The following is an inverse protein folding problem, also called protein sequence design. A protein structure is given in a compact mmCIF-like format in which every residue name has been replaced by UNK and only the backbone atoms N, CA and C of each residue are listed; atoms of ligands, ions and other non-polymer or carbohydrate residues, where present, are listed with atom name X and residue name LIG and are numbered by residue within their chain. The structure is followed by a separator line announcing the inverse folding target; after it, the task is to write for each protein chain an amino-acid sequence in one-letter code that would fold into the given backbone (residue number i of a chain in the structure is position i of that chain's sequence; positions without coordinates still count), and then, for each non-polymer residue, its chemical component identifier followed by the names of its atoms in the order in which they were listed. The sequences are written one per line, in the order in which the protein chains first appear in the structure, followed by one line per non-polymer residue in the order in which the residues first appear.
data_IF_917496663198
#
_entry.id   IF_917496663198
#
_cell.length_a   1.000
_cell.length_b   1.000
_cell.length_c   1.000
_cell.angle_alpha   90.00
_cell.angle_beta   90.00
_cell.angle_gamma   90.00
#
_symmetry.space_group_name_H-M   'P 1'
#
loop_
_entity.id
_entity.type
_entity.pdbx_description
1 polymer ?
#
# COMPACT_ATOMS: atom_id res chain seq x y z
N UNK A 1 35.19 -35.03 53.28
CA UNK A 1 34.68 -34.26 53.37
C UNK A 1 33.87 -33.44 52.12
N UNK A 2 32.69 -32.80 52.30
CA UNK A 2 32.17 -32.16 51.07
C UNK A 2 32.24 -31.63 49.67
N UNK A 3 31.80 -32.79 48.71
CA UNK A 3 30.62 -32.54 48.04
C UNK A 3 30.84 -31.57 47.46
N UNK A 4 30.30 -31.49 45.79
CA UNK A 4 30.43 -31.04 44.79
C UNK A 4 29.59 -29.54 43.99
N UNK A 5 29.80 -28.63 43.66
CA UNK A 5 28.70 -27.63 43.30
C UNK A 5 29.13 -27.29 41.89
N UNK A 6 29.08 -28.39 40.28
CA UNK A 6 29.18 -27.29 38.94
C UNK A 6 28.16 -26.74 38.74
N UNK A 7 28.60 -25.49 38.80
CA UNK A 7 27.79 -24.03 37.84
C UNK A 7 27.55 -24.38 36.97
N UNK A 8 26.96 -24.24 36.32
CA UNK A 8 26.24 -24.24 35.05
C UNK A 8 26.16 -22.59 34.40
N UNK A 9 26.84 -21.81 34.05
CA UNK A 9 26.62 -20.44 33.78
C UNK A 9 25.44 -20.66 32.63
N UNK A 10 23.75 -20.50 32.33
CA UNK A 10 23.43 -20.97 31.48
C UNK A 10 23.13 -19.39 31.12
N UNK A 11 23.74 -19.12 30.39
CA UNK A 11 23.76 -17.63 29.57
C UNK A 11 22.43 -17.69 28.65
N UNK A 12 20.73 -17.11 28.92
CA UNK A 12 19.67 -16.74 28.44
C UNK A 12 19.51 -15.74 27.78
N UNK A 13 20.59 -15.87 26.17
CA UNK A 13 19.97 -14.96 25.63
C UNK A 13 18.53 -14.34 25.46
N UNK A 14 18.31 -13.31 25.80
CA UNK A 14 16.85 -13.30 25.62
C UNK A 14 16.60 -12.54 24.06
N UNK A 15 16.47 -13.09 23.10
CA UNK A 15 16.16 -13.13 22.02
C UNK A 15 14.83 -12.31 21.61
N UNK A 16 15.02 -10.72 21.96
CA UNK A 16 13.77 -10.06 21.95
C UNK A 16 13.10 -10.05 20.42
N UNK A 17 12.57 -10.72 20.17
CA UNK A 17 11.42 -10.43 19.07
C UNK A 17 10.41 -9.93 19.36
N UNK A 18 11.08 -8.55 18.52
CA UNK A 18 9.87 -7.69 18.45
C UNK A 18 8.90 -8.17 17.21
N UNK A 19 7.64 -8.46 18.25
CA UNK A 19 6.56 -8.77 17.60
C UNK A 19 6.12 -7.66 16.96
N UNK A 20 6.16 -7.25 15.59
CA UNK A 20 5.95 -6.33 14.78
C UNK A 20 4.32 -6.76 14.62
N UNK A 21 3.40 -6.11 15.08
CA UNK A 21 2.12 -6.03 15.53
C UNK A 21 1.95 -6.20 13.33
N UNK A 22 1.17 -7.28 13.56
CA UNK A 22 0.60 -7.83 12.34
C UNK A 22 -0.16 -6.61 11.44
N UNK A 23 -0.60 -5.99 10.75
CA UNK A 23 -1.73 -4.83 10.39
C UNK A 23 -2.61 -5.95 9.85
N UNK A 24 -3.96 -6.50 11.09
CA UNK A 24 -4.92 -6.85 10.38
C UNK A 24 -6.03 -6.92 9.20
N UNK A 25 -5.56 -5.11 9.08
CA UNK A 25 -6.94 -5.11 8.21
C UNK A 25 -6.02 -4.49 6.86
N UNK A 26 -6.01 -5.29 5.86
CA UNK A 26 -5.63 -5.36 4.28
C UNK A 26 -6.76 -4.68 3.57
N UNK A 27 -5.95 -3.32 2.97
CA UNK A 27 -7.13 -3.32 1.61
C UNK A 27 -6.36 -3.58 -0.19
N UNK A 28 -7.21 -4.19 -0.29
CA UNK A 28 -6.66 -4.57 -1.42
C UNK A 28 -7.86 -4.30 -2.76
N UNK A 29 -7.21 -4.16 -4.14
CA UNK A 29 -7.95 -4.71 -4.75
C UNK A 29 -7.85 -5.82 -5.75
N UNK A 30 -8.60 -6.45 -6.40
CA UNK A 30 -8.24 -7.40 -7.14
C UNK A 30 -8.79 -7.64 -8.19
N UNK A 31 -8.11 -7.58 -9.11
CA UNK A 31 -8.59 -7.80 -11.02
C UNK A 31 -8.72 -9.20 -11.19
N UNK A 32 -9.95 -9.51 -11.99
CA UNK A 32 -10.04 -10.81 -12.70
C UNK A 32 -9.11 -11.19 -13.52
N UNK A 33 -8.04 -10.32 -14.16
CA UNK A 33 -6.72 -10.56 -14.63
C UNK A 33 -6.13 -9.45 -14.96
N UNK A 34 -4.97 -9.89 -14.75
CA UNK A 34 -3.81 -8.98 -14.67
C UNK A 34 -3.06 -8.81 -16.58
N UNK A 35 -3.10 -9.74 -17.18
CA UNK A 35 -2.26 -9.52 -19.11
C UNK A 35 -3.79 -10.18 -19.56
N UNK A 36 -3.89 -9.57 -20.73
CA UNK A 36 -5.39 -9.98 -21.52
C UNK A 36 -4.83 -9.55 -23.03
N UNK A 37 -5.56 -10.11 -23.53
CA UNK A 37 -5.32 -9.70 -25.35
C UNK A 37 -7.01 -9.51 -26.15
N UNK A 38 -7.08 -8.96 -27.28
CA UNK A 38 -8.49 -8.97 -27.77
C UNK A 38 -8.39 -7.09 -28.12
N UNK A 39 -9.44 -7.15 -29.10
CA UNK A 39 -9.93 -5.67 -29.29
C UNK A 39 -11.19 -5.14 -28.36
N UNK A 40 -12.15 -6.02 -27.61
CA UNK A 40 -12.83 -5.64 -26.15
C UNK A 40 -12.98 -6.30 -25.24
N UNK A 41 -12.05 -5.84 -24.32
CA UNK A 41 -11.62 -6.67 -23.47
C UNK A 41 -12.21 -5.54 -21.99
N UNK A 42 -12.73 -6.42 -20.92
CA UNK A 42 -13.28 -5.85 -20.24
C UNK A 42 -12.22 -6.37 -18.44
N UNK A 43 -12.20 -5.87 -17.84
CA UNK A 43 -11.90 -6.46 -16.18
C UNK A 43 -12.54 -5.99 -15.47
N UNK A 44 -12.81 -7.16 -14.54
CA UNK A 44 -13.77 -6.71 -13.20
C UNK A 44 -13.28 -7.15 -12.18
N UNK A 45 -13.28 -5.86 -11.53
CA UNK A 45 -12.30 -5.75 -10.38
C UNK A 45 -13.40 -5.71 -8.52
N UNK A 46 -12.57 -6.87 -7.83
CA UNK A 46 -13.20 -6.61 -6.48
C UNK A 46 -11.88 -6.03 -5.52
N UNK A 47 -12.96 -5.23 -4.40
CA UNK A 47 -12.28 -4.15 -3.97
C UNK A 47 -12.76 -4.50 -2.10
N UNK A 48 -12.04 -4.70 -1.46
CA UNK A 48 -11.95 -5.05 0.10
C UNK A 48 -10.91 -4.99 1.30
N UNK A 49 -11.47 -4.71 2.35
CA UNK A 49 -10.85 -4.82 3.39
C UNK A 49 -10.49 -6.19 4.37
N UNK A 50 -9.77 -6.75 4.56
CA UNK A 50 -9.92 -7.95 4.80
C UNK A 50 -8.94 -8.79 5.75
N UNK A 51 -8.77 -9.39 6.53
CA UNK A 51 -7.72 -9.76 7.86
C UNK A 51 -6.50 -11.01 7.21
N UNK A 52 -7.99 -11.70 6.41
CA UNK A 52 -7.21 -12.83 5.24
C UNK A 52 -6.88 -12.10 4.11
N UNK A 53 -5.90 -12.35 3.33
CA UNK A 53 -5.28 -12.03 1.85
C UNK A 53 -6.81 -12.41 0.79
N UNK A 54 -7.27 -11.52 0.05
CA UNK A 54 -8.42 -11.80 -0.97
C UNK A 54 -9.56 -12.49 -0.73
N UNK A 55 -10.30 -12.65 0.72
CA UNK A 55 -11.03 -12.91 1.27
C UNK A 55 -12.19 -11.81 1.93
N UNK A 56 -13.33 -11.78 1.46
CA UNK A 56 -14.45 -10.73 1.70
C UNK A 56 -14.62 -11.22 3.39
N UNK A 57 -13.82 -10.69 4.46
CA UNK A 57 -14.98 -11.00 5.33
C UNK A 57 -14.79 -10.06 6.40
N UNK A 58 -14.08 -8.46 6.11
CA UNK A 58 -14.61 -7.42 7.08
C UNK A 58 -15.13 -6.70 6.25
N UNK A 59 -14.58 -5.13 6.07
CA UNK A 59 -15.54 -4.50 5.24
C UNK A 59 -15.03 -4.11 3.60
N UNK A 60 -16.44 -3.26 2.80
CA UNK A 60 -16.03 -3.29 1.22
C UNK A 60 -15.22 -2.02 1.75
N UNK A 61 -14.38 -2.02 0.28
CA UNK A 61 -13.44 -0.93 0.29
C UNK A 61 -14.51 0.13 -0.08
N UNK A 62 -14.47 1.57 -0.27
CA UNK A 62 -15.16 2.36 -0.75
C UNK A 62 -15.05 3.06 -2.30
N UNK A 63 -15.98 2.88 -3.04
CA UNK A 63 -15.35 3.19 -4.54
C UNK A 63 -15.00 4.54 -4.76
N UNK A 64 -15.89 5.81 -3.96
CA UNK A 64 -15.83 6.72 -4.19
C UNK A 64 -14.53 7.50 -4.55
N UNK A 65 -13.27 7.21 -4.19
CA UNK A 65 -12.13 7.90 -4.57
C UNK A 65 -11.27 6.47 -5.22
N UNK A 66 -12.22 5.64 -5.93
CA UNK A 66 -11.57 4.57 -7.42
C UNK A 66 -11.60 5.20 -8.69
N UNK A 67 -10.47 5.05 -9.23
CA UNK A 67 -10.28 5.75 -10.67
C UNK A 67 -9.88 4.88 -11.54
N UNK A 68 -10.09 5.10 -12.92
CA UNK A 68 -9.07 4.16 -14.26
C UNK A 68 -8.29 5.31 -14.74
N UNK A 69 -7.19 4.82 -15.31
CA UNK A 69 -6.37 5.82 -16.03
C UNK A 69 -6.16 4.76 -17.08
N UNK A 70 -6.39 4.89 -18.60
CA UNK A 70 -5.86 4.45 -20.05
C UNK A 70 -4.47 4.45 -19.88
N UNK A 71 -3.54 3.69 -20.74
CA UNK A 71 -2.35 3.70 -21.16
C UNK A 71 -1.41 4.77 -21.59
N UNK A 72 -3.02 5.96 -21.95
CA UNK A 72 -2.42 7.11 -22.43
C UNK A 72 -2.30 8.08 -21.20
N UNK A 73 -2.75 7.93 -20.19
CA UNK A 73 -2.78 8.70 -19.11
C UNK A 73 -4.30 9.32 -18.99
N UNK A 74 -4.90 8.98 -19.70
CA UNK A 74 -6.52 9.76 -19.98
C UNK A 74 -7.73 8.92 -18.81
N UNK A 75 -8.08 9.70 -17.85
CA UNK A 75 -9.05 9.09 -16.96
C UNK A 75 -10.14 8.22 -17.47
N UNK A 76 -10.57 6.92 -17.21
CA UNK A 76 -11.31 6.17 -17.63
C UNK A 76 -12.44 6.04 -16.70
N UNK A 77 -13.71 5.56 -17.24
CA UNK A 77 -14.82 5.42 -16.45
C UNK A 77 -14.82 3.88 -15.43
N UNK A 78 -15.08 4.05 -14.45
CA UNK A 78 -15.48 2.49 -13.60
C UNK A 78 -17.31 2.42 -14.10
N UNK A 79 -17.32 1.13 -14.59
CA UNK A 79 -19.25 0.65 -14.97
C UNK A 79 -19.23 0.12 -13.99
N UNK A 80 -20.77 -0.45 -13.81
CA UNK A 80 -21.56 -1.53 -13.27
C UNK A 80 -21.19 -1.44 -11.13
N UNK A 81 -20.85 -0.24 -10.78
CA UNK A 81 -20.15 -0.18 -9.60
C UNK A 81 -21.57 -0.73 -8.38
N UNK A 82 -21.04 -1.53 -7.51
CA UNK A 82 -21.88 -1.63 -6.76
C UNK A 82 -21.22 -2.58 -5.21
N UNK A 83 -21.58 -2.03 -4.39
CA UNK A 83 -21.26 -2.20 -2.64
C UNK A 83 -21.81 -3.28 -2.24
N UNK A 84 -21.84 -4.49 -1.74
CA UNK A 84 -22.60 -5.38 -0.88
C UNK A 84 -21.52 -4.95 0.43
N UNK A 85 -22.02 -5.95 1.44
CA UNK A 85 -21.72 -6.15 3.18
C UNK A 85 -20.41 -6.08 2.95
N UNK A 86 -19.44 -6.45 2.28
CA UNK A 86 -18.09 -7.09 2.73
C UNK A 86 -17.05 -6.98 1.35
N UNK A 87 -17.66 -6.59 0.07
CA UNK A 87 -16.80 -6.23 -1.10
C UNK A 87 -17.77 -5.03 -1.88
N UNK A 88 -17.04 -4.52 -2.58
CA UNK A 88 -17.34 -3.49 -3.88
C UNK A 88 -17.06 -4.15 -5.23
N UNK A 89 -17.79 -4.16 -5.94
CA UNK A 89 -17.32 -4.47 -7.35
C UNK A 89 -17.68 -3.65 -8.13
N UNK A 90 -16.95 -3.90 -9.01
CA UNK A 90 -16.79 -3.06 -10.15
C UNK A 90 -16.31 -3.34 -11.94
N UNK A 91 -16.42 -2.90 -12.96
CA UNK A 91 -16.03 -2.85 -13.97
C UNK A 91 -14.75 -2.31 -15.24
N UNK A 92 -14.02 -2.12 -15.96
CA UNK A 92 -13.39 -1.37 -16.33
C UNK A 92 -13.25 -2.11 -18.13
N UNK A 93 -14.18 -0.70 -18.82
CA UNK A 93 -13.92 -1.82 -20.28
C UNK A 93 -12.32 -0.73 -20.39
N UNK A 94 -11.53 -1.53 -21.18
CA UNK A 94 -10.12 -1.01 -21.51
C UNK A 94 -10.06 -1.50 -23.11
N UNK A 95 -10.15 -0.24 -23.72
CA UNK A 95 -10.36 0.37 -24.58
C UNK A 95 -8.93 0.52 -25.45
N UNK A 96 -8.17 0.53 -24.83
CA UNK A 96 -6.84 0.98 -25.24
C UNK A 96 -5.65 -0.26 -24.99
N UNK A 97 -5.01 -0.82 -25.89
CA UNK A 97 -3.61 -1.47 -25.64
C UNK A 97 -2.89 -0.83 -24.80
N UNK A 98 -1.81 -1.16 -23.86
CA UNK A 98 -0.81 -0.94 -23.13
C UNK A 98 -1.23 -1.33 -21.69
N UNK A 99 -0.62 -0.68 -20.93
CA UNK A 99 -0.84 -0.84 -19.29
C UNK A 99 -1.87 0.07 -18.96
N UNK A 100 -3.16 -0.31 -17.91
CA UNK A 100 -3.97 0.35 -17.45
C UNK A 100 -3.34 0.45 -16.29
N UNK A 101 -4.14 1.76 -15.00
CA UNK A 101 -3.81 1.69 -13.82
C UNK A 101 -5.16 1.89 -13.65
N UNK A 102 -5.59 1.59 -12.02
CA UNK A 102 -6.68 1.08 -11.41
C UNK A 102 -6.43 1.82 -10.00
N UNK A 103 -6.65 2.65 -9.12
CA UNK A 103 -6.12 3.25 -8.07
C UNK A 103 -7.28 3.71 -7.43
N UNK A 104 -6.98 3.04 -5.58
CA UNK A 104 -7.73 4.35 -5.03
C UNK A 104 -6.78 4.82 -4.10
N UNK A 105 -6.84 6.11 -3.97
CA UNK A 105 -6.32 7.29 -3.41
C UNK A 105 -6.83 8.21 -2.49
N UNK A 106 -6.43 8.35 -1.42
CA UNK A 106 -7.17 8.62 -0.79
C UNK A 106 -5.57 9.96 0.25
N UNK A 107 -5.99 11.72 0.31
CA UNK A 107 -5.03 12.09 1.06
C UNK A 107 -5.84 12.68 2.14
N UNK A 108 -5.13 12.89 3.21
CA UNK A 108 -5.63 13.26 4.66
C UNK A 108 -4.99 14.23 5.18
N UNK A 109 -5.19 15.46 5.56
CA UNK A 109 -4.95 16.37 6.64
C UNK A 109 -5.46 16.63 7.64
N UNK A 110 -4.85 16.21 8.43
CA UNK A 110 -5.67 16.62 10.33
C UNK A 110 -4.64 17.70 11.04
N UNK A 111 -5.47 18.15 11.98
CA UNK A 111 -4.72 19.38 12.61
C UNK A 111 -5.74 19.82 13.50
N UNK A 112 -4.70 20.75 14.07
CA UNK A 112 -5.17 21.98 15.08
C UNK A 112 -4.89 23.19 15.34
N UNK A 113 -5.25 24.54 16.23
CA UNK A 113 -4.45 25.14 16.21
C UNK A 113 -5.01 25.69 17.34
N UNK A 114 -4.34 27.06 17.92
CA UNK A 114 -5.13 27.55 18.86
C UNK A 114 -5.24 29.08 18.46
N UNK A 115 -6.91 29.52 18.96
CA UNK A 115 -7.16 30.66 18.56
C UNK A 115 -8.45 31.42 19.68
N UNK A 116 -7.54 32.38 20.03
CA UNK A 116 -8.32 33.23 21.04
C UNK A 116 -8.37 32.13 22.65
N UNK A 117 -6.62 31.48 22.66
CA UNK A 117 -6.95 31.10 23.78
C UNK A 117 -7.14 29.49 24.16
N UNK A 118 -7.79 29.49 23.17
CA UNK A 118 -8.75 28.05 22.79
C UNK A 118 -8.08 26.74 21.58
N UNK A 119 -8.03 25.34 22.10
CA UNK A 119 -7.54 24.51 20.58
C UNK A 119 -8.69 24.11 19.88
N UNK A 120 -8.64 24.81 18.86
CA UNK A 120 -9.76 24.22 17.69
C UNK A 120 -9.23 23.20 16.62
N UNK A 121 -9.97 22.29 15.83
CA UNK A 121 -9.64 21.74 14.94
C UNK A 121 -9.88 22.06 13.34
N UNK A 122 -8.22 21.68 12.58
CA UNK A 122 -8.66 22.08 11.09
C UNK A 122 -10.34 22.39 10.38
N UNK A 123 -10.37 23.47 9.44
CA UNK A 123 -11.75 23.08 9.38
C UNK A 123 -12.16 22.24 8.18
N UNK A 124 -13.31 21.58 7.69
CA UNK A 124 -13.25 20.53 6.79
C UNK A 124 -12.85 21.16 5.37
N UNK A 125 -11.97 19.75 4.60
CA UNK A 125 -11.69 20.04 3.36
C UNK A 125 -10.15 21.02 3.52
N UNK A 126 -9.54 20.98 4.44
CA UNK A 126 -8.34 21.56 4.49
C UNK A 126 -7.01 20.51 4.04
N UNK A 127 -6.62 21.13 3.07
CA UNK A 127 -4.88 20.20 2.38
C UNK A 127 -4.27 20.77 2.56
N UNK A 128 -3.25 20.17 2.28
CA UNK A 128 -1.52 20.72 2.16
C UNK A 128 -1.86 22.37 1.29
N UNK A 129 -2.20 22.03 0.65
CA UNK A 129 -2.11 23.42 -0.44
C UNK A 129 -3.01 24.39 -0.21
N UNK A 130 -4.12 24.51 0.41
CA UNK A 130 -5.04 25.41 1.39
C UNK A 130 -4.94 25.62 2.69
N UNK A 131 -3.88 25.42 3.49
CA UNK A 131 -4.04 25.55 5.02
C UNK A 131 -4.10 26.70 5.54
N UNK A 132 -3.33 27.55 4.89
CA UNK A 132 -2.77 28.93 5.16
C UNK A 132 -3.99 29.78 4.55
N UNK A 133 -4.48 29.47 3.89
CA UNK A 133 -5.81 30.19 3.41
C UNK A 133 -7.19 30.21 4.25
N UNK A 134 -7.22 28.82 4.79
CA UNK A 134 -8.31 28.09 5.57
C UNK A 134 -8.14 28.39 6.89
N UNK A 135 -6.72 29.18 6.80
CA UNK A 135 -6.87 29.24 9.06
C UNK A 135 -7.05 30.76 8.93
N UNK A 136 -7.92 30.68 10.27
CA UNK A 136 -8.81 31.45 10.76
C UNK A 136 -7.53 32.96 11.10
N UNK A 137 -7.75 34.02 10.68
CA UNK A 137 -6.82 35.31 11.52
C UNK A 137 -6.43 35.12 13.03
N UNK A 138 -5.38 35.10 13.49
CA UNK A 138 -5.20 34.95 14.84
C UNK A 138 -4.47 33.58 15.07
N UNK A 139 -5.12 32.72 14.14
CA UNK A 139 -4.41 31.52 14.69
C UNK A 139 -2.96 31.13 14.64
N UNK A 140 -2.55 30.75 15.78
CA UNK A 140 -1.16 29.90 16.13
C UNK A 140 -1.08 28.99 16.75
N UNK A 141 0.34 27.76 16.89
CA UNK A 141 0.65 26.59 17.19
C UNK A 141 -0.15 25.52 16.37
N UNK A 142 -0.37 26.06 15.31
CA UNK A 142 -0.83 24.98 14.18
C UNK A 142 -0.26 23.80 14.02
N UNK A 143 -0.82 22.98 14.36
CA UNK A 143 -0.04 20.83 14.31
C UNK A 143 -0.87 20.32 13.12
N UNK A 144 -0.17 19.55 12.38
CA UNK A 144 -1.09 18.94 11.34
C UNK A 144 -0.24 17.78 11.35
N UNK A 145 -0.93 16.38 10.84
CA UNK A 145 -0.86 15.70 10.83
C UNK A 145 -1.28 15.18 9.37
N UNK A 146 -0.23 14.38 8.70
CA UNK A 146 -0.79 14.29 6.69
C UNK A 146 -0.88 12.37 7.26
N UNK A 147 -1.86 12.05 5.87
CA UNK A 147 -1.95 10.42 5.65
C UNK A 147 -1.75 10.24 4.32
N UNK A 148 -1.06 9.77 3.62
CA UNK A 148 -1.41 9.18 2.27
C UNK A 148 -1.42 7.66 1.78
N UNK A 149 -2.41 7.88 1.62
CA UNK A 149 -2.88 6.02 1.50
C UNK A 149 -3.04 5.45 -0.47
N UNK A 150 -2.24 4.77 -1.23
CA UNK A 150 -2.35 5.05 -2.12
C UNK A 150 -3.04 2.73 -2.03
N UNK A 151 -4.01 2.30 -3.16
CA UNK A 151 -3.97 1.32 -3.26
C UNK A 151 -4.49 0.95 -5.13
N UNK A 152 -3.10 0.51 -5.54
CA UNK A 152 -2.72 0.74 -7.31
C UNK A 152 -2.73 -1.04 -7.81
N UNK A 153 -3.07 -0.97 -8.78
CA UNK A 153 -3.43 -2.52 -9.47
C UNK A 153 -3.00 -2.02 -10.86
N UNK A 154 -2.29 -3.18 -11.63
CA UNK A 154 -1.77 -2.64 -12.88
C UNK A 154 -2.50 -3.95 -14.06
N UNK A 155 -3.35 -3.32 -14.81
CA UNK A 155 -3.72 -4.55 -15.80
C UNK A 155 -3.32 -4.08 -17.30
N UNK A 156 -2.51 -4.81 -18.65
CA UNK A 156 -2.36 -5.07 -19.57
C UNK A 156 -2.73 -5.67 -20.71
N UNK A 157 -3.47 -4.70 -21.62
CA UNK A 157 -3.87 -5.52 -23.13
C UNK A 157 -2.66 -5.86 -23.70
N UNK A 158 -2.31 -6.53 -24.22
CA UNK A 158 -1.23 -6.49 -25.27
C UNK A 158 -0.06 -6.35 -24.38
N UNK A 159 0.69 -5.25 -25.47
CA UNK A 159 2.19 -5.08 -25.46
C UNK A 159 2.17 -4.09 -23.71
N UNK A 160 2.81 -4.49 -22.64
CA UNK A 160 3.32 -3.18 -21.63
C UNK A 160 3.33 -2.06 -22.04
N UNK A 161 3.21 -0.83 -21.55
CA UNK A 161 3.17 0.51 -21.54
C UNK A 161 3.76 1.35 -19.90
N UNK A 162 4.44 2.39 -20.01
CA UNK A 162 5.20 2.53 -18.91
C UNK A 162 4.16 4.31 -18.72
N UNK A 163 3.52 4.63 -19.24
CA UNK A 163 3.08 6.73 -19.17
C UNK A 163 2.04 6.39 -17.69
N UNK A 164 1.93 5.32 -17.45
CA UNK A 164 0.78 5.52 -16.24
C UNK A 164 1.62 5.40 -14.67
N UNK A 165 2.63 5.00 -15.15
CA UNK A 165 4.20 5.13 -13.95
C UNK A 165 4.17 6.30 -13.63
N UNK A 166 4.46 7.45 -14.88
CA UNK A 166 4.59 9.03 -14.64
C UNK A 166 4.49 9.05 -12.93
N UNK A 167 5.39 9.80 -12.18
CA UNK A 167 5.15 10.12 -10.39
C UNK A 167 4.39 11.43 -10.37
N UNK A 168 3.73 11.36 -9.59
CA UNK A 168 2.58 12.66 -8.79
C UNK A 168 3.39 13.44 -7.80
N UNK A 169 4.61 13.13 -7.74
CA UNK A 169 5.29 13.56 -5.97
C UNK A 169 4.65 13.55 -4.87
N UNK A 170 3.56 12.67 -4.76
CA UNK A 170 2.84 12.81 -3.58
C UNK A 170 3.15 10.98 -2.91
N UNK A 171 3.37 11.43 -1.94
CA UNK A 171 3.60 10.02 -0.54
C UNK A 171 4.32 8.97 -1.25
N UNK A 172 3.90 7.71 -1.16
CA UNK A 172 5.02 6.45 -1.52
C UNK A 172 4.32 6.33 -3.26
N UNK A 173 5.08 6.35 -4.54
CA UNK A 173 4.89 6.07 -5.47
C UNK A 173 5.56 4.54 -5.89
N UNK A 174 5.05 3.78 -6.89
CA UNK A 174 5.95 2.78 -7.58
C UNK A 174 6.14 3.24 -8.60
N UNK A 175 7.50 3.42 -9.23
CA UNK A 175 8.40 3.48 -10.40
C UNK A 175 8.87 2.01 -10.71
N UNK A 176 8.51 1.22 -11.44
CA UNK A 176 8.61 -0.40 -11.81
C UNK A 176 9.98 -0.37 -12.24
N UNK A 177 11.21 -0.71 -11.89
CA UNK A 177 12.34 -1.63 -13.39
C UNK A 177 11.64 -2.66 -13.87
N UNK A 178 11.28 -3.91 -13.23
CA UNK A 178 10.16 -4.92 -14.41
C UNK A 178 9.17 -4.49 -14.05
N UNK A 179 8.32 -4.62 -15.35
CA UNK A 179 7.40 -4.75 -15.12
C UNK A 179 6.11 -5.02 -13.76
N UNK A 180 4.93 -4.63 -13.37
CA UNK A 180 4.13 -5.38 -12.35
C UNK A 180 3.39 -6.33 -13.05
N UNK A 181 3.37 -6.48 -14.49
CA UNK A 181 2.42 -7.51 -14.91
C UNK A 181 3.45 -8.43 -15.54
N UNK A 182 5.24 -8.16 -15.24
CA UNK A 182 6.37 -8.88 -16.40
C UNK A 182 6.23 -10.09 -14.71
N UNK A 183 5.75 -11.24 -14.36
CA UNK A 183 5.94 -11.39 -13.18
C UNK A 183 6.33 -12.78 -12.77
N UNK A 184 7.67 -14.11 -12.98
CA UNK A 184 7.48 -15.51 -13.12
C UNK A 184 7.84 -16.00 -11.51
N UNK A 185 7.13 -17.31 -11.03
CA UNK A 185 7.97 -18.01 -10.07
C UNK A 185 8.89 -18.37 -10.33
N UNK A 186 10.73 -18.37 -9.51
CA UNK A 186 11.63 -18.24 -9.62
C UNK A 186 12.45 -17.45 -9.97
N UNK A 187 12.08 -16.14 -10.82
CA UNK A 187 12.49 -14.89 -11.23
C UNK A 187 12.68 -13.79 -9.93
N UNK A 188 13.26 -13.12 -9.95
CA UNK A 188 13.84 -11.50 -9.41
C UNK A 188 13.47 -10.45 -9.93
N UNK A 189 12.42 -10.06 -9.29
CA UNK A 189 11.75 -8.70 -9.90
C UNK A 189 12.40 -7.45 -9.51
N UNK A 190 12.47 -6.43 -10.09
CA UNK A 190 12.94 -5.38 -8.95
C UNK A 190 12.36 -3.88 -9.40
N UNK A 191 11.72 -3.16 -8.33
CA UNK A 191 10.65 -2.27 -7.99
C UNK A 191 11.23 -1.20 -7.14
N UNK A 192 11.33 0.32 -8.07
CA UNK A 192 11.87 1.38 -7.06
C UNK A 192 10.36 2.15 -6.42
N UNK A 193 10.62 2.45 -5.09
CA UNK A 193 9.38 3.24 -4.60
C UNK A 193 10.29 4.62 -3.99
N UNK A 194 9.70 5.81 -4.77
CA UNK A 194 9.36 7.09 -4.14
C UNK A 194 8.75 7.51 -3.21
N UNK A 195 9.42 8.75 -2.44
CA UNK A 195 8.46 9.21 -1.31
C UNK A 195 8.28 10.84 -1.55
N UNK A 196 7.31 11.30 -2.35
CA UNK A 196 7.30 12.44 -2.38
C UNK A 196 7.99 12.88 -3.79
N UNK A 197 8.59 11.98 -4.67
CA UNK A 197 9.06 11.93 -5.83
C UNK A 197 10.43 11.61 -6.05
N UNK A 198 10.79 11.40 -4.44
CA UNK A 198 12.47 11.66 -4.82
C UNK A 198 12.55 9.77 -3.88
N UNK A 199 13.51 9.30 -4.49
CA UNK A 199 13.91 7.81 -4.44
C UNK A 199 13.83 8.00 -2.49
N UNK A 200 13.37 6.86 -2.03
CA UNK A 200 13.10 6.41 -0.35
C UNK A 200 13.32 5.33 0.21
N UNK A 201 14.99 5.14 0.82
CA UNK A 201 15.54 4.50 1.57
C UNK A 201 14.87 4.16 2.61
N UNK A 202 15.37 2.85 2.95
CA UNK A 202 14.48 1.99 4.60
C UNK A 202 13.40 2.02 4.54
N UNK A 203 12.38 1.89 3.20
CA UNK A 203 10.71 2.00 3.58
C UNK A 203 10.60 0.25 4.05
N UNK A 204 10.31 -0.03 5.17
CA UNK A 204 9.61 -1.42 4.61
C UNK A 204 8.79 -1.66 4.13
N UNK A 205 8.76 -2.94 3.39
CA UNK A 205 8.11 -3.65 1.88
C UNK A 205 7.96 -5.03 2.46
N UNK A 206 6.81 -5.28 2.77
CA UNK A 206 6.05 -6.63 2.77
C UNK A 206 5.34 -6.99 1.82
N UNK A 207 5.51 -8.15 1.59
CA UNK A 207 5.05 -9.31 0.20
C UNK A 207 4.45 -10.25 0.86
N UNK A 208 3.16 -10.88 0.82
CA UNK A 208 2.05 -12.26 1.02
C UNK A 208 1.24 -12.47 -0.47
N UNK A 209 1.67 -13.71 -0.38
CA UNK A 209 0.90 -14.58 -0.97
C UNK A 209 -0.68 -14.69 -0.72
N UNK A 210 -1.28 -14.45 -1.84
CA UNK A 210 -2.80 -14.78 -1.48
C UNK A 210 -3.26 -16.18 -1.28
N UNK A 211 -4.19 -16.93 -0.90
CA UNK A 211 -5.10 -17.90 -0.45
C UNK A 211 -4.47 -19.08 0.91
N UNK A 212 -3.99 -17.68 1.67
CA UNK A 212 -4.15 -18.23 3.12
C UNK A 212 -4.93 -19.18 3.79
N UNK A 213 -6.23 -19.40 3.30
CA UNK A 213 -6.81 -20.63 3.63
C UNK A 213 -6.29 -21.76 3.32
N UNK A 214 -5.84 -22.35 2.68
CA UNK A 214 -5.29 -23.03 1.56
C UNK A 214 -4.00 -23.65 2.57
N UNK A 215 -3.12 -22.80 3.73
CA UNK A 215 -1.72 -22.86 3.78
C UNK A 215 -1.87 -22.54 5.42
N UNK A 216 -1.06 -23.52 6.03
CA UNK A 216 -0.67 -23.43 7.30
C UNK A 216 -0.01 -22.25 8.07
N UNK A 217 0.26 -21.61 6.67
CA UNK A 217 1.81 -20.49 6.70
C UNK A 217 1.21 -19.14 6.32
N UNK A 218 1.57 -17.84 6.44
CA UNK A 218 1.56 -16.78 5.80
C UNK A 218 2.55 -16.67 4.95
N UNK A 219 3.52 -16.93 4.50
CA UNK A 219 4.69 -17.03 3.73
C UNK A 219 4.74 -15.67 3.69
N UNK A 220 4.66 -14.69 4.38
CA UNK A 220 5.04 -13.20 4.17
C UNK A 220 6.92 -12.77 4.12
N UNK A 221 6.93 -12.39 3.17
CA UNK A 221 8.44 -12.11 2.53
C UNK A 221 8.44 -10.24 3.19
N UNK A 222 9.64 -10.54 4.04
CA UNK A 222 9.80 -9.08 4.71
C UNK A 222 11.23 -8.44 3.92
N UNK A 223 11.41 -7.10 3.53
CA UNK A 223 12.42 -6.51 2.61
C UNK A 223 12.27 -5.35 2.73
N UNK A 224 13.38 -4.26 2.56
CA UNK A 224 13.80 -2.81 2.74
C UNK A 224 14.17 -2.80 1.40
N UNK A 225 13.79 -1.48 1.23
CA UNK A 225 14.54 -0.36 0.02
C UNK A 225 16.00 -0.11 0.42
N UNK A 226 16.80 0.01 -0.98
CA UNK A 226 17.72 0.26 -0.70
C UNK A 226 18.06 2.31 -0.22
N UNK A 227 19.41 2.29 -0.82
CA UNK A 227 19.31 4.21 -0.76
C UNK A 227 18.94 4.42 -2.10
N UNK A 228 18.32 3.36 -3.24
CA UNK A 228 17.80 4.13 -4.49
C UNK A 228 16.48 3.93 -4.68
N UNK A 229 15.83 3.53 -3.16
CA UNK A 229 14.61 2.93 -3.08
C UNK A 229 14.20 1.53 -3.50
N UNK A 230 14.98 0.98 -4.03
CA UNK A 230 14.56 0.14 -4.98
C UNK A 230 14.57 -1.30 -4.01
N UNK A 231 13.98 -1.87 -4.21
CA UNK A 231 13.70 -3.55 -3.57
C UNK A 231 13.76 -5.00 -4.58
N UNK A 232 14.46 -5.47 -4.69
CA UNK A 232 14.08 -6.97 -5.39
C UNK A 232 13.20 -7.87 -4.36
N UNK A 233 12.47 -8.49 -5.46
CA UNK A 233 11.18 -9.71 -4.68
C UNK A 233 12.17 -10.72 -5.74
N UNK A 234 12.25 -12.12 -5.14
CA UNK A 234 12.12 -13.18 -5.71
C UNK A 234 10.59 -13.85 -5.46
N UNK A 235 10.19 -14.30 -6.22
CA UNK A 235 8.83 -14.76 -6.46
C UNK A 235 8.93 -15.97 -6.47
N UNK A 236 8.26 -17.15 -5.05
CA UNK A 236 8.70 -18.57 -4.70
C UNK A 236 7.67 -19.19 -5.83
N UNK A 237 6.42 -18.91 -5.60
CA UNK A 237 5.46 -19.64 -6.47
C UNK A 237 4.38 -19.12 -7.29
N UNK A 238 3.65 -19.46 -8.58
CA UNK A 238 3.15 -18.64 -9.14
C UNK A 238 1.65 -18.57 -7.95
N UNK A 239 0.90 -16.95 -8.72
CA UNK A 239 -0.27 -16.82 -7.91
C UNK A 239 -0.59 -15.34 -7.55
N UNK A 240 -1.61 -14.82 -7.21
CA UNK A 240 -1.57 -13.23 -6.55
C UNK A 240 -1.22 -13.20 -5.21
N UNK A 241 -0.61 -12.14 -5.03
CA UNK A 241 0.55 -11.69 -4.16
C UNK A 241 -0.32 -10.04 -3.77
N UNK A 242 0.03 -10.03 -2.60
CA UNK A 242 -0.45 -8.25 -1.51
C UNK A 242 1.03 -7.76 -1.69
N UNK A 243 1.43 -6.71 -1.86
CA UNK A 243 2.47 -5.81 -1.42
C UNK A 243 1.91 -4.74 -0.91
N UNK A 244 2.74 -4.27 0.20
CA UNK A 244 2.72 -3.07 0.96
C UNK A 244 4.16 -2.45 1.71
N UNK A 245 3.79 -1.13 0.88
CA UNK A 245 5.31 -0.36 1.62
C UNK A 245 4.58 0.74 2.49
N UNK A 246 5.34 1.05 3.49
CA UNK A 246 4.99 2.09 4.30
C UNK A 246 6.15 2.35 4.62
N UNK A 247 5.66 3.74 5.05
CA UNK A 247 6.90 5.15 6.13
C UNK A 247 7.08 4.43 7.83
N UNK A 248 8.38 3.93 7.45
CA UNK A 248 8.54 3.84 9.28
C UNK A 248 7.48 4.63 10.15
N UNK A 249 6.73 3.64 11.16
CA UNK A 249 5.90 4.42 12.48
C UNK A 249 7.24 4.89 13.29
N UNK A 250 7.29 6.57 13.71
CA UNK A 250 7.65 7.07 14.73
C UNK A 250 8.15 6.26 15.95
N UNK A 251 8.84 6.67 16.70
CA UNK A 251 8.86 6.58 17.89
C UNK A 251 7.61 6.50 19.21
N UNK A 252 7.46 5.27 19.61
CA UNK A 252 6.51 5.28 20.86
C UNK A 252 6.59 6.34 21.56
N UNK A 253 5.27 6.82 21.85
CA UNK A 253 5.38 7.86 22.95
C UNK A 253 5.17 7.54 24.27
N UNK A 254 5.45 8.54 25.24
CA UNK A 254 5.58 7.72 26.74
C UNK A 254 3.97 7.06 26.85
N UNK A 255 2.81 7.05 26.25
CA UNK A 255 1.76 6.74 26.49
C UNK A 255 1.20 5.10 25.94
N UNK A 256 2.50 4.47 25.34
CA UNK A 256 2.48 3.42 24.59
C UNK A 256 1.89 3.59 23.00
N UNK A 257 1.07 4.44 22.89
CA UNK A 257 0.91 4.95 21.87
C UNK A 257 1.73 5.55 20.80
N UNK A 258 2.24 4.75 19.47
CA UNK A 258 3.34 5.33 18.49
C UNK A 258 2.93 7.08 18.80
N UNK A 259 3.83 7.62 18.94
CA UNK A 259 3.52 9.23 18.18
C UNK A 259 3.18 9.38 16.99
N UNK A 260 1.96 9.18 16.47
CA UNK A 260 1.98 9.19 15.07
C UNK A 260 2.74 10.21 14.26
N UNK A 261 3.65 9.67 13.73
CA UNK A 261 4.52 10.87 12.55
C UNK A 261 3.70 11.91 12.31
N UNK A 262 4.41 13.27 11.72
CA UNK A 262 3.92 14.52 11.30
C UNK A 262 3.05 13.92 9.92
N UNK A 263 3.87 12.91 9.37
CA UNK A 263 3.54 12.70 7.71
C UNK A 263 3.27 11.04 7.90
N UNK A 264 2.39 10.05 7.22
CA UNK A 264 2.35 8.93 7.23
C UNK A 264 2.08 8.31 5.92
N UNK A 265 2.69 7.73 5.38
CA UNK A 265 2.29 7.25 3.77
C UNK A 265 2.26 5.40 3.56
N UNK A 266 1.07 5.32 2.73
CA UNK A 266 1.11 3.47 2.72
C UNK A 266 1.05 3.49 0.79
N UNK A 267 2.20 2.29 0.11
CA UNK A 267 1.26 1.70 -1.27
C UNK A 267 0.83 0.45 -1.04
N UNK A 268 -0.21 0.33 -1.70
CA UNK A 268 -0.50 -1.28 -1.68
C UNK A 268 -0.48 -1.25 -2.94
N UNK A 269 -0.17 -2.46 -3.43
CA UNK A 269 -0.83 -3.04 -5.07
C UNK A 269 -0.90 -4.79 -4.67
N UNK A 270 -2.22 -5.45 -5.97
CA UNK A 270 -1.70 -6.42 -5.90
C UNK A 270 -1.22 -6.91 -7.45
N UNK A 271 -0.54 -7.63 -7.57
CA UNK A 271 0.67 -8.41 -8.54
C UNK A 271 -0.17 -10.06 -8.68
N UNK A 272 0.48 -10.31 -9.98
CA UNK A 272 0.10 -11.64 -10.57
C UNK A 272 1.20 -12.60 -10.64
N UNK A 273 1.28 -13.25 -10.00
CA UNK A 273 3.32 -14.40 -10.94
C UNK A 273 2.68 -15.14 -11.98
N UNK A 274 3.12 -15.53 -12.88
CA UNK A 274 2.25 -16.81 -13.81
C UNK A 274 3.60 -17.33 -13.28
N UNK A 275 3.69 -19.03 -13.40
CA UNK A 275 4.48 -20.29 -13.62
C UNK A 275 5.16 -20.18 -14.60
N UNK A 276 6.43 -20.15 -14.85
CA UNK A 276 7.75 -20.07 -16.23
C UNK A 276 7.03 -20.98 -17.21
#
# INVERSE_FOLDING_TARGET
MKKHILGFAATAAFAILAAVPAEAHRQWLLPSATVLSGDDVWVTVDAAVSNDLFYFEHFPLRLDDVKAWAPDGSEAKIENAATGRYRSTFDVHLTQKGTWRIASVAEMLTGSYALNGKRERLPRGTTAANLAEKLPAGATDVQTAEASNRNEIFVTVGAPTTTVFEPTGKGIELVPVTHPNDLYAGESATFQFLLDGKPAAGLPVTVIPGGIRYRDQLNQIDLTTNAEGKVAVTWPEPGMYWLNVTTPRGPRGAAGEDAAPARRASYVTTLEVLAP
#
